data_IF_744921073369
#
_entry.id   IF_744921073369
#
_cell.length_a   1.000
_cell.length_b   1.000
_cell.length_c   1.000
_cell.angle_alpha   90.00
_cell.angle_beta   90.00
_cell.angle_gamma   90.00
#
_symmetry.space_group_name_H-M   'P 1'
#
loop_
_entity.id
_entity.type
_entity.pdbx_description
1 polymer ?
#
# COMPACT_ATOMS: atom_id res chain seq x y z
N UNK A 1 18.00 -23.29 37.09
CA UNK A 1 17.40 -22.43 35.80
C UNK A 1 18.32 -21.50 35.17
N UNK A 2 19.62 -22.01 34.76
CA UNK A 2 20.33 -20.90 34.00
C UNK A 2 20.54 -21.35 32.44
N UNK A 3 20.20 -22.47 32.19
CA UNK A 3 20.32 -23.41 30.63
C UNK A 3 19.62 -22.50 29.43
N UNK A 4 18.57 -21.89 29.97
CA UNK A 4 17.54 -21.49 28.99
C UNK A 4 17.64 -20.26 28.63
N UNK A 5 18.39 -19.43 29.15
CA UNK A 5 18.76 -17.85 28.69
C UNK A 5 19.33 -17.89 27.49
N UNK A 6 20.57 -18.91 27.44
CA UNK A 6 21.56 -18.90 25.92
C UNK A 6 21.03 -19.19 24.71
N UNK A 7 19.68 -19.70 24.53
CA UNK A 7 19.40 -20.50 23.43
C UNK A 7 18.37 -19.76 22.84
N UNK A 8 17.48 -18.55 23.44
CA UNK A 8 16.54 -17.69 23.33
C UNK A 8 17.01 -16.41 22.46
N UNK A 9 18.30 -16.03 23.19
CA UNK A 9 19.30 -15.32 22.56
C UNK A 9 19.68 -15.35 21.16
N UNK A 10 20.06 -16.69 21.30
CA UNK A 10 20.42 -17.33 19.55
C UNK A 10 19.74 -17.21 18.14
N UNK A 11 18.44 -17.50 18.95
CA UNK A 11 17.39 -17.62 18.55
C UNK A 11 17.09 -15.89 17.73
N UNK A 12 17.20 -15.35 18.40
CA UNK A 12 16.96 -13.77 17.97
C UNK A 12 18.03 -13.03 17.25
N UNK A 13 19.30 -13.45 17.48
CA UNK A 13 20.20 -13.38 16.57
C UNK A 13 19.91 -14.04 15.41
N UNK A 14 19.60 -15.22 15.20
CA UNK A 14 19.21 -15.64 14.17
C UNK A 14 18.17 -15.23 13.19
N UNK A 15 17.39 -14.84 14.06
CA UNK A 15 15.60 -14.15 12.82
C UNK A 15 16.22 -12.69 12.67
N UNK A 16 16.93 -11.95 13.53
CA UNK A 16 17.97 -10.45 12.77
C UNK A 16 18.53 -10.75 11.87
N UNK A 17 19.50 -11.79 11.57
CA UNK A 17 20.24 -12.21 10.69
C UNK A 17 19.57 -11.82 9.43
N UNK A 18 18.63 -13.00 9.04
CA UNK A 18 17.33 -13.21 7.91
C UNK A 18 16.77 -12.05 7.84
N UNK A 19 16.04 -10.95 8.78
CA UNK A 19 15.57 -10.11 8.26
C UNK A 19 16.78 -8.64 7.42
N UNK A 20 18.31 -8.88 7.85
CA UNK A 20 19.05 -7.73 7.25
C UNK A 20 19.13 -8.54 5.73
N UNK A 21 19.78 -9.70 5.60
CA UNK A 21 19.87 -10.32 4.16
C UNK A 21 18.91 -10.15 3.77
N UNK A 22 17.69 -10.29 3.98
CA UNK A 22 16.08 -10.04 3.10
C UNK A 22 16.01 -8.01 2.83
N UNK A 23 16.15 -7.69 3.75
CA UNK A 23 16.42 -6.44 3.55
C UNK A 23 17.38 -5.53 2.24
N UNK A 24 18.18 -6.33 2.48
CA UNK A 24 19.86 -5.82 1.51
C UNK A 24 19.28 -6.02 -0.09
N UNK A 25 18.31 -7.62 0.32
CA UNK A 25 18.12 -7.68 -1.73
C UNK A 25 16.84 -6.99 -1.82
N UNK A 26 15.66 -6.77 -1.65
CA UNK A 26 14.51 -5.75 -1.55
C UNK A 26 15.11 -4.42 -1.67
N UNK A 27 16.03 -3.64 -1.14
CA UNK A 27 16.92 -2.80 -0.87
C UNK A 27 17.44 -2.20 -2.43
N UNK A 28 18.05 -3.57 -2.87
CA UNK A 28 18.78 -3.88 -4.01
C UNK A 28 17.78 -3.52 -5.45
N UNK A 29 16.98 -4.54 -4.93
CA UNK A 29 15.86 -5.01 -6.19
C UNK A 29 14.74 -3.63 -6.53
N UNK A 30 14.74 -2.54 -5.12
CA UNK A 30 14.29 -1.47 -5.06
C UNK A 30 15.01 -0.05 -5.70
N UNK A 31 16.18 0.11 -5.29
CA UNK A 31 16.84 1.04 -5.73
C UNK A 31 16.99 0.13 -7.60
N UNK A 32 17.03 -0.58 -7.73
CA UNK A 32 17.13 -1.19 -9.44
C UNK A 32 15.93 -0.61 -10.50
N UNK A 33 14.90 -0.68 -9.10
CA UNK A 33 13.66 -0.14 -10.07
C UNK A 33 13.10 0.92 -10.06
N UNK A 34 13.23 1.86 -8.80
CA UNK A 34 12.81 3.15 -8.38
C UNK A 34 13.58 3.79 -9.07
N UNK A 35 13.62 4.62 -10.58
CA UNK A 35 14.48 5.49 -11.28
C UNK A 35 13.03 6.58 -11.06
N UNK A 36 13.80 7.92 -10.49
CA UNK A 36 13.21 8.66 -10.62
C UNK A 36 12.56 9.08 -12.11
N UNK A 37 13.07 9.02 -13.25
CA UNK A 37 13.05 8.88 -14.55
C UNK A 37 11.46 8.01 -15.03
N UNK A 38 11.41 6.79 -14.61
CA UNK A 38 9.92 5.91 -14.45
C UNK A 38 8.97 6.52 -13.47
N UNK A 39 9.09 7.13 -12.51
CA UNK A 39 8.22 8.40 -11.67
C UNK A 39 8.06 9.19 -12.64
N UNK A 40 8.69 9.76 -13.14
CA UNK A 40 8.60 11.44 -14.55
C UNK A 40 7.79 10.33 -15.42
N UNK A 41 8.05 9.55 -15.99
CA UNK A 41 7.25 8.68 -17.11
C UNK A 41 6.02 8.91 -16.27
N UNK A 42 5.21 8.09 -15.44
CA UNK A 42 3.79 7.92 -15.15
C UNK A 42 3.20 8.90 -14.77
N UNK A 43 3.92 10.13 -13.88
CA UNK A 43 3.42 11.23 -14.00
C UNK A 43 3.12 12.25 -15.12
N UNK A 44 3.83 11.90 -16.21
CA UNK A 44 3.61 12.47 -17.38
C UNK A 44 2.24 11.28 -17.98
N UNK A 45 2.48 10.39 -18.20
CA UNK A 45 1.10 9.46 -18.55
C UNK A 45 -0.07 9.92 -17.84
N UNK A 46 0.08 10.83 -16.50
CA UNK A 46 -0.92 10.29 -15.85
C UNK A 46 -2.00 12.06 -15.91
N UNK A 47 -0.94 12.93 -16.72
CA UNK A 47 -1.00 14.23 -17.14
C UNK A 47 -0.59 15.34 -15.94
N UNK A 48 0.08 14.58 -14.58
CA UNK A 48 0.30 15.62 -13.39
C UNK A 48 1.71 15.55 -13.54
N UNK A 49 1.85 17.07 -14.29
CA UNK A 49 3.31 17.38 -14.31
C UNK A 49 3.46 18.69 -13.20
N UNK A 50 4.59 18.28 -12.33
CA UNK A 50 4.65 18.60 -11.08
C UNK A 50 4.71 19.94 -11.04
N UNK A 51 5.37 20.25 -12.37
CA UNK A 51 5.76 22.15 -12.60
C UNK A 51 5.59 22.13 -14.06
N UNK A 52 4.15 22.68 -14.35
CA UNK A 52 3.88 22.98 -15.71
C UNK A 52 3.70 24.47 -15.73
N UNK A 53 5.18 25.07 -16.10
CA UNK A 53 4.93 26.50 -16.23
C UNK A 53 3.79 27.45 -16.88
N UNK A 54 2.64 26.74 -18.02
CA UNK A 54 1.70 26.84 -18.31
C UNK A 54 0.39 27.09 -17.23
N UNK A 55 0.36 26.54 -15.87
CA UNK A 55 -0.39 26.07 -14.80
C UNK A 55 0.12 26.99 -13.94
N UNK A 56 1.69 26.11 -13.29
CA UNK A 56 2.21 27.32 -12.21
C UNK A 56 2.99 28.11 -12.21
N UNK A 57 2.51 29.86 -12.22
CA UNK A 57 3.57 30.40 -12.59
C UNK A 57 4.84 30.56 -11.66
N UNK A 58 6.06 31.23 -11.84
CA UNK A 58 7.13 31.42 -10.67
C UNK A 58 6.34 32.12 -9.77
N UNK A 59 4.99 33.02 -9.66
CA UNK A 59 5.02 33.95 -8.55
C UNK A 59 4.06 33.09 -7.81
N UNK A 60 3.47 31.82 -8.36
CA UNK A 60 2.94 31.35 -6.74
C UNK A 60 4.01 30.76 -6.24
N UNK A 61 5.32 30.22 -6.18
CA UNK A 61 6.50 30.41 -5.23
C UNK A 61 7.06 31.52 -4.76
N UNK A 62 6.35 32.65 -5.07
CA UNK A 62 7.15 33.99 -4.47
C UNK A 62 6.84 34.10 -3.28
N UNK A 63 7.79 34.48 -2.08
CA UNK A 63 8.06 34.75 -0.57
C UNK A 63 6.18 35.32 -0.36
N UNK A 64 5.56 35.50 0.39
CA UNK A 64 4.46 35.94 0.70
C UNK A 64 5.20 37.65 1.21
N UNK A 65 4.47 38.65 1.37
CA UNK A 65 4.88 39.99 1.66
C UNK A 65 5.36 40.06 3.03
N UNK A 66 4.06 39.06 3.71
CA UNK A 66 4.51 38.71 5.20
C UNK A 66 5.06 38.55 5.94
N UNK A 67 6.20 37.45 4.58
CA UNK A 67 7.45 37.14 4.92
C UNK A 67 8.64 38.06 4.50
N UNK A 68 8.05 39.00 3.99
CA UNK A 68 9.19 40.42 3.34
C UNK A 68 9.53 40.64 3.86
N UNK A 69 8.71 41.14 5.13
CA UNK A 69 9.02 42.46 6.01
C UNK A 69 10.45 42.06 6.68
N UNK A 70 10.98 43.33 6.71
CA UNK A 70 12.01 43.31 7.89
C UNK A 70 11.43 42.85 9.38
N UNK A 71 12.62 42.08 9.75
CA UNK A 71 11.69 42.28 11.08
C UNK A 71 12.48 42.89 11.72
N UNK A 72 11.31 44.21 11.92
CA UNK A 72 11.91 45.29 12.82
C UNK A 72 12.21 45.21 13.82
N UNK A 73 13.76 45.13 14.13
CA UNK A 73 14.40 45.10 15.39
C UNK A 73 14.48 45.95 16.38
N UNK A 74 13.53 47.65 15.80
CA UNK A 74 12.88 48.53 16.81
C UNK A 74 11.71 48.20 17.35
N UNK A 75 11.19 47.31 17.52
CA UNK A 75 9.95 47.13 18.50
C UNK A 75 10.54 46.84 19.75
N UNK A 76 10.74 48.12 20.12
CA UNK A 76 10.54 48.41 21.53
C UNK A 76 9.38 48.29 21.87
N UNK A 77 9.06 47.52 22.73
CA UNK A 77 8.07 46.71 23.26
C UNK A 77 7.79 47.56 24.67
N UNK A 78 7.12 48.74 24.32
CA UNK A 78 6.60 49.33 25.91
C UNK A 78 5.63 48.25 26.22
N UNK A 79 6.33 47.74 26.95
CA UNK A 79 5.38 46.48 28.15
C UNK A 79 4.76 48.05 29.10
N UNK A 80 3.45 48.10 28.92
CA UNK A 80 2.44 49.10 29.61
C UNK A 80 2.59 48.18 31.26
N UNK A 81 2.85 48.87 31.86
CA UNK A 81 3.08 48.13 33.65
C UNK A 81 1.77 46.91 33.34
N UNK A 82 2.63 45.58 34.00
CA UNK A 82 1.98 44.44 34.49
C UNK A 82 0.86 44.69 35.42
N UNK A 83 -0.19 44.60 35.71
CA UNK A 83 -1.30 43.85 36.44
C UNK A 83 -2.57 43.70 35.64
N UNK A 84 -2.29 42.68 35.14
CA UNK A 84 -3.33 41.16 34.77
C UNK A 84 -2.74 40.47 34.18
N UNK A 85 -2.86 39.59 35.13
CA UNK A 85 -1.28 38.13 34.86
C UNK A 85 -2.82 37.55 33.96
N UNK A 86 -2.48 37.59 32.71
CA UNK A 86 -2.44 36.57 31.39
C UNK A 86 -1.23 35.61 31.51
N UNK A 87 -1.61 34.27 32.69
CA UNK A 87 -0.96 33.31 33.12
C UNK A 87 -1.45 32.32 31.88
N UNK A 88 0.12 32.59 31.15
CA UNK A 88 -0.23 31.69 29.94
C UNK A 88 -0.22 30.20 30.49
N UNK A 89 -1.81 30.26 31.08
CA UNK A 89 -2.30 28.41 31.36
C UNK A 89 -1.74 28.11 29.78
N UNK A 90 -0.64 27.35 29.58
CA UNK A 90 -0.84 26.13 28.89
C UNK A 90 -1.07 25.16 29.79
N UNK A 91 -2.50 25.22 30.24
CA UNK A 91 -2.99 24.14 30.32
C UNK A 91 -2.45 22.71 29.06
N UNK A 92 -1.90 22.11 30.12
CA UNK A 92 -1.74 21.05 29.27
C UNK A 92 -2.93 20.13 29.72
N UNK A 93 -3.68 20.61 28.62
CA UNK A 93 -5.23 19.81 28.79
C UNK A 93 -4.97 18.68 28.00
N UNK A 94 -4.53 17.90 29.55
CA UNK A 94 -4.14 16.42 29.50
C UNK A 94 -5.84 15.81 28.43
N UNK A 95 -6.11 16.09 27.62
CA UNK A 95 -7.33 15.48 26.64
C UNK A 95 -6.68 13.90 26.61
N UNK A 96 -7.36 13.10 27.14
CA UNK A 96 -7.43 11.82 26.90
C UNK A 96 -7.74 11.63 25.50
N UNK A 97 -6.75 10.64 24.85
CA UNK A 97 -7.09 10.25 23.96
C UNK A 97 -8.85 9.64 23.32
N UNK A 98 -8.95 9.11 24.47
CA UNK A 98 -10.16 8.45 24.40
C UNK A 98 -11.75 9.63 24.41
N UNK A 99 -11.60 10.32 24.83
CA UNK A 99 -12.39 11.68 24.53
C UNK A 99 -12.19 12.69 23.12
N UNK A 100 -11.26 12.04 22.04
CA UNK A 100 -10.86 12.60 20.96
C UNK A 100 -11.92 12.27 19.71
N UNK A 101 -12.78 11.35 20.15
CA UNK A 101 -13.23 10.22 19.17
C UNK A 101 -14.66 10.62 18.74
N UNK A 102 -15.14 11.30 17.56
CA UNK A 102 -15.53 9.28 16.68
C UNK A 102 -14.59 8.98 16.06
N UNK A 103 -13.28 8.00 16.27
CA UNK A 103 -12.84 7.54 15.45
C UNK A 103 -14.33 6.38 15.20
N UNK A 104 -14.32 6.40 13.71
CA UNK A 104 -15.37 5.13 13.60
C UNK A 104 -14.87 3.66 14.19
N UNK A 105 -15.90 3.06 14.93
CA UNK A 105 -15.66 1.62 15.20
C UNK A 105 -15.53 1.18 14.09
N UNK A 106 -14.24 0.06 14.39
CA UNK A 106 -13.98 -0.78 12.97
C UNK A 106 -15.16 -1.45 13.48
N UNK A 107 -16.86 -1.73 13.49
CA UNK A 107 -17.26 -2.55 13.42
C UNK A 107 -16.45 -4.21 12.85
N UNK A 108 -16.36 -4.99 13.64
CA UNK A 108 -15.49 -6.14 13.25
C UNK A 108 -16.67 -7.02 12.00
N UNK A 109 -15.86 -6.38 10.54
CA UNK A 109 -17.05 -6.47 9.78
C UNK A 109 -17.25 -7.80 9.43
N UNK A 110 -18.56 -7.95 10.19
CA UNK A 110 -19.47 -9.59 10.42
C UNK A 110 -18.74 -10.07 8.71
N UNK A 111 -18.31 -11.18 8.89
CA UNK A 111 -17.62 -12.53 7.86
C UNK A 111 -17.95 -11.87 6.61
N UNK A 112 -17.22 -11.28 6.13
CA UNK A 112 -16.68 -10.70 4.61
C UNK A 112 -17.75 -11.44 3.40
N UNK A 113 -19.23 -10.79 3.77
CA UNK A 113 -20.14 -11.73 2.70
C UNK A 113 -19.50 -11.40 1.15
N UNK A 114 -18.52 -12.28 0.56
CA UNK A 114 -18.65 -12.43 -0.44
C UNK A 114 -19.88 -12.34 -1.36
N UNK A 115 -19.55 -11.02 -1.55
CA UNK A 115 -20.83 -11.09 -3.09
C UNK A 115 -20.23 -11.67 -4.38
N UNK A 116 -21.06 -12.84 -4.59
CA UNK A 116 -20.95 -13.19 -6.10
C UNK A 116 -20.91 -11.76 -7.13
N UNK A 117 -19.77 -11.14 -7.32
CA UNK A 117 -19.61 -10.60 -8.14
C UNK A 117 -20.00 -10.96 -9.98
N UNK A 118 -20.97 -10.16 -10.51
CA UNK A 118 -20.78 -10.37 -11.77
C UNK A 118 -19.97 -10.57 -12.58
N UNK A 119 -19.54 -11.17 -14.00
CA UNK A 119 -18.77 -10.65 -14.66
C UNK A 119 -19.12 -9.60 -15.03
N UNK A 120 -18.14 -8.82 -14.99
CA UNK A 120 -17.76 -7.59 -16.04
C UNK A 120 -17.29 -7.56 -17.50
N UNK A 121 -18.26 -7.66 -18.37
CA UNK A 121 -18.02 -7.83 -19.79
C UNK A 121 -17.14 -6.12 -20.38
N UNK A 122 -15.94 -5.91 -20.68
CA UNK A 122 -15.89 -4.90 -21.60
C UNK A 122 -16.27 -4.58 -22.56
N UNK A 123 -17.30 -3.63 -22.43
CA UNK A 123 -18.23 -3.51 -24.30
C UNK A 123 -17.78 -2.21 -24.88
N UNK A 124 -16.28 -2.20 -24.73
CA UNK A 124 -15.30 -1.12 -25.86
C UNK A 124 -14.49 -2.18 -26.39
N UNK A 125 -13.94 -2.05 -28.05
CA UNK A 125 -13.19 -2.23 -28.96
C UNK A 125 -11.77 -2.18 -28.35
N UNK A 126 -11.34 -2.05 -27.27
CA UNK A 126 -10.43 -1.75 -26.47
C UNK A 126 -9.19 -2.78 -26.96
N UNK A 127 -7.85 -1.83 -27.64
CA UNK A 127 -6.69 -2.92 -28.04
C UNK A 127 -6.55 -3.94 -26.79
N UNK A 128 -6.96 -4.30 -25.46
CA UNK A 128 -7.26 -5.20 -24.26
C UNK A 128 -8.21 -6.16 -24.63
N UNK A 129 -9.19 -5.69 -24.83
CA UNK A 129 -10.01 -7.07 -25.36
C UNK A 129 -9.53 -8.32 -25.82
N UNK A 130 -8.45 -8.01 -26.75
CA UNK A 130 -7.93 -9.03 -27.57
C UNK A 130 -7.27 -10.25 -26.90
N UNK A 131 -6.87 -9.71 -25.90
CA UNK A 131 -5.82 -10.19 -24.87
C UNK A 131 -6.19 -11.04 -23.83
N UNK A 132 -8.06 -10.49 -23.46
CA UNK A 132 -8.61 -10.91 -22.20
C UNK A 132 -9.33 -12.05 -22.98
N UNK A 133 -9.83 -12.32 -24.16
CA UNK A 133 -10.33 -13.25 -24.80
C UNK A 133 -9.52 -14.35 -25.26
N UNK A 134 -7.99 -14.04 -25.36
CA UNK A 134 -7.64 -15.18 -25.88
C UNK A 134 -7.10 -15.70 -23.96
N UNK A 135 -6.98 -15.30 -23.04
CA UNK A 135 -6.83 -15.71 -21.85
C UNK A 135 -7.79 -16.47 -21.32
N UNK A 136 -9.00 -16.06 -21.58
CA UNK A 136 -10.55 -17.12 -21.63
C UNK A 136 -10.54 -18.29 -22.33
N UNK A 137 -10.12 -18.13 -23.56
CA UNK A 137 -9.68 -19.50 -24.03
C UNK A 137 -8.79 -20.35 -23.94
N UNK A 138 -7.65 -19.85 -23.33
CA UNK A 138 -6.43 -20.66 -22.92
C UNK A 138 -7.06 -21.14 -21.69
N UNK A 139 -7.79 -20.76 -20.59
CA UNK A 139 -8.18 -21.29 -19.93
C UNK A 139 -9.36 -22.68 -19.54
N UNK A 140 -10.07 -22.11 -20.30
CA UNK A 140 -10.85 -23.46 -20.90
C UNK A 140 -10.33 -24.44 -21.54
N UNK A 141 -9.26 -24.37 -22.70
CA UNK A 141 -8.52 -25.39 -23.01
C UNK A 141 -7.76 -26.14 -22.15
N UNK A 142 -7.13 -25.97 -20.84
CA UNK A 142 -6.49 -26.34 -20.19
C UNK A 142 -7.48 -27.33 -19.29
N UNK A 143 -8.19 -26.69 -18.55
CA UNK A 143 -9.28 -27.63 -17.90
C UNK A 143 -10.12 -28.32 -18.70
N UNK A 144 -10.68 -28.17 -20.18
CA UNK A 144 -10.77 -29.48 -20.88
C UNK A 144 -9.48 -30.42 -21.32
N UNK A 145 -8.67 -30.47 -21.13
CA UNK A 145 -7.15 -31.13 -20.97
C UNK A 145 -7.02 -31.81 -19.93
N UNK A 146 -7.20 -31.43 -19.03
CA UNK A 146 -6.90 -32.14 -17.39
C UNK A 146 -8.57 -32.95 -17.50
N UNK A 147 -9.71 -32.51 -17.83
CA UNK A 147 -10.84 -33.27 -17.97
C UNK A 147 -10.68 -34.55 -18.61
N UNK A 148 -10.13 -34.39 -19.94
CA UNK A 148 -9.54 -35.49 -20.68
C UNK A 148 -8.41 -36.76 -20.25
N UNK A 149 -7.64 -36.48 -19.55
CA UNK A 149 -6.79 -36.90 -18.60
C UNK A 149 -7.13 -37.67 -17.54
N UNK A 150 -7.91 -36.96 -16.84
CA UNK A 150 -8.71 -37.97 -15.93
C UNK A 150 -9.05 -39.03 -16.57
N UNK A 151 -10.42 -38.79 -17.61
CA UNK A 151 -11.22 -39.77 -18.52
C UNK A 151 -9.98 -40.77 -18.90
N UNK A 152 -9.12 -40.34 -19.87
CA UNK A 152 -8.16 -41.58 -19.86
C UNK A 152 -7.70 -42.74 -19.01
N UNK A 153 -7.57 -42.43 -17.71
CA UNK A 153 -6.65 -43.29 -16.60
C UNK A 153 -7.49 -44.47 -16.16
N UNK A 154 -9.30 -44.16 -16.32
CA UNK A 154 -10.16 -44.72 -16.07
C UNK A 154 -10.62 -45.94 -16.94
N UNK A 155 -10.17 -45.97 -18.33
CA UNK A 155 -10.13 -46.61 -19.16
C UNK A 155 -9.47 -47.84 -19.19
N UNK A 156 -7.80 -48.24 -18.58
CA UNK A 156 -7.19 -49.25 -17.96
C UNK A 156 -7.04 -50.09 -16.95
N UNK A 157 -8.16 -49.99 -16.10
CA UNK A 157 -8.28 -50.55 -15.43
C UNK A 157 -9.54 -52.00 -15.43
N UNK A 158 -9.84 -51.75 -16.24
CA UNK A 158 -11.27 -52.82 -16.06
C UNK A 158 -11.06 -53.71 -17.27
N UNK A 159 -10.06 -55.05 -16.20
CA UNK A 159 -9.83 -56.24 -17.10
C UNK A 159 -10.68 -56.73 -15.96
N UNK A 160 -11.42 -57.56 -16.24
CA UNK A 160 -13.08 -58.28 -16.26
C UNK A 160 -12.45 -59.69 -15.56
N UNK A 161 -12.22 -59.83 -14.36
CA UNK A 161 -12.54 -61.24 -13.53
C UNK A 161 -14.02 -61.18 -13.51
N UNK A 162 -14.04 -62.23 -14.48
CA UNK A 162 -15.82 -63.10 -14.16
C UNK A 162 -15.13 -64.05 -13.72
N UNK A 163 -15.20 -64.26 -12.21
CA UNK A 163 -15.47 -66.03 -11.82
C UNK A 163 -16.74 -66.66 -11.87
N UNK A 164 -16.86 -67.78 -12.72
CA UNK A 164 -18.08 -68.31 -12.59
C UNK A 164 -17.91 -69.55 -12.67
N UNK A 165 -18.19 -70.70 -12.30
CA UNK A 165 -19.66 -70.84 -10.98
C UNK A 165 -18.33 -71.51 -9.68
#
# INVERSE_FOLDING_TARGET
MEEIISEVDLEEECQTLQVEKSARIFQKAYSATAKVQLAGKAFRLAGIEPNNPDIISADCYSPSLVTLAPLDNDCTVVVAPEENEVSSSTSQIDVSIQSILPFPRHEQRGAKRKRKSQKSEIMTSSPLKIFFDENEKEKVELEEAKANLIFKKNKNGAKLNKVKP
#
